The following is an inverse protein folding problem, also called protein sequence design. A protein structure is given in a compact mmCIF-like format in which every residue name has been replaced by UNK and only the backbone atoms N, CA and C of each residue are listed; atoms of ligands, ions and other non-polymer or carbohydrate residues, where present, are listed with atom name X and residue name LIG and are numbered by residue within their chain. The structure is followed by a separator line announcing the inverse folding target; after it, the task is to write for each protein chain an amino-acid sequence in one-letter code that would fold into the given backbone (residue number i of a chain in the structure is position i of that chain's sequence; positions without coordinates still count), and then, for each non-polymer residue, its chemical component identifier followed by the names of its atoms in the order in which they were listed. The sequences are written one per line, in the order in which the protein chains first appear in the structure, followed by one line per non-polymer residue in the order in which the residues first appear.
data_IF_325128153191
#
_entry.id   IF_325128153191
#
_cell.length_a   1.000
_cell.length_b   1.000
_cell.length_c   1.000
_cell.angle_alpha   90.00
_cell.angle_beta   90.00
_cell.angle_gamma   90.00
#
_symmetry.space_group_name_H-M   'P 1'
#
loop_
_entity.id
_entity.type
_entity.pdbx_description
1 polymer ?
#
# COMPACT_ATOMS: atom_id res chain seq x y z
N UNK A 1 8.96 -15.20 -13.99
CA UNK A 1 7.61 -13.90 -13.99
C UNK A 1 7.45 -12.91 -12.56
N UNK A 2 7.39 -11.85 -13.24
CA UNK A 2 7.35 -10.68 -11.51
C UNK A 2 5.91 -11.14 -11.26
N UNK A 3 6.02 -10.54 -9.73
CA UNK A 3 4.97 -10.36 -9.34
C UNK A 3 3.78 -9.42 -9.76
N UNK A 4 2.55 -9.21 -10.03
CA UNK A 4 1.68 -8.83 -10.85
C UNK A 4 0.33 -8.69 -9.98
N UNK A 5 0.79 -6.89 -10.63
CA UNK A 5 -0.55 -6.05 -9.49
C UNK A 5 -1.74 -5.69 -10.13
N UNK A 6 -1.89 -5.81 -11.41
CA UNK A 6 -3.11 -5.45 -12.03
C UNK A 6 -3.23 -6.43 -13.54
N UNK A 7 -4.51 -7.36 -13.54
CA UNK A 7 -4.49 -8.18 -15.08
C UNK A 7 -5.83 -8.06 -15.88
N UNK A 8 -5.75 -7.56 -16.69
CA UNK A 8 -7.19 -7.41 -17.77
C UNK A 8 -6.99 -7.91 -19.19
N UNK A 9 -7.20 -8.92 -19.03
CA UNK A 9 -7.23 -10.20 -20.08
C UNK A 9 -5.86 -10.29 -20.28
N UNK A 10 -5.45 -9.85 -21.40
CA UNK A 10 -3.85 -10.68 -21.55
C UNK A 10 -2.62 -9.01 -21.24
N UNK A 11 -3.42 -8.44 -20.46
CA UNK A 11 -2.65 -6.79 -20.46
C UNK A 11 -2.39 -7.16 -18.79
N UNK A 12 -0.76 -7.35 -18.27
CA UNK A 12 -0.28 -7.42 -16.88
C UNK A 12 0.52 -6.47 -16.89
N UNK A 13 0.45 -5.90 -15.30
CA UNK A 13 0.75 -4.83 -14.70
C UNK A 13 1.71 -5.35 -13.81
N UNK A 14 3.15 -5.78 -13.51
CA UNK A 14 3.68 -6.00 -12.56
C UNK A 14 3.88 -4.88 -11.49
N UNK A 15 3.45 -5.92 -10.08
CA UNK A 15 3.77 -5.04 -8.71
C UNK A 15 5.03 -3.71 -8.51
N UNK A 16 5.66 -4.01 -9.27
CA UNK A 16 7.30 -3.04 -9.73
C UNK A 16 7.16 -1.94 -10.43
N UNK A 17 6.21 -2.50 -11.88
CA UNK A 17 5.95 -1.12 -12.41
C UNK A 17 4.52 -0.50 -12.04
N UNK A 18 3.63 -0.59 -11.20
CA UNK A 18 2.69 -0.25 -11.02
C UNK A 18 3.13 1.10 -9.53
N UNK A 19 4.25 0.43 -8.85
CA UNK A 19 4.68 0.97 -7.97
C UNK A 19 6.04 1.91 -8.20
N UNK A 20 6.31 2.02 -8.81
CA UNK A 20 7.68 2.93 -9.35
C UNK A 20 6.31 4.38 -10.34
N UNK A 21 5.84 3.55 -11.14
CA UNK A 21 4.56 4.45 -12.17
C UNK A 21 3.95 5.34 -11.03
N UNK A 22 3.27 5.06 -10.18
CA UNK A 22 2.66 5.67 -8.95
C UNK A 22 3.13 6.92 -8.09
N UNK A 23 4.66 6.30 -7.46
CA UNK A 23 5.77 6.69 -6.94
C UNK A 23 5.98 8.15 -7.93
N UNK A 24 6.69 8.15 -9.10
CA UNK A 24 6.83 9.09 -10.02
C UNK A 24 5.72 10.11 -10.28
N UNK A 25 4.79 9.78 -10.47
CA UNK A 25 3.64 10.69 -10.44
C UNK A 25 3.18 11.17 -9.11
N UNK A 26 3.05 10.63 -7.71
CA UNK A 26 2.77 11.45 -6.50
C UNK A 26 3.83 12.09 -5.85
N UNK A 27 5.14 11.71 -6.24
CA UNK A 27 6.26 12.66 -6.12
C UNK A 27 6.36 13.81 -6.89
N UNK A 28 5.79 14.05 -8.48
CA UNK A 28 5.85 15.01 -9.10
C UNK A 28 4.48 15.91 -8.75
N UNK A 29 3.20 15.23 -8.33
CA UNK A 29 2.16 16.16 -7.50
C UNK A 29 2.96 16.89 -6.34
N UNK A 30 3.48 16.12 -5.57
CA UNK A 30 4.06 16.67 -4.15
C UNK A 30 5.04 17.64 -4.10
N UNK A 31 5.91 17.31 -5.11
CA UNK A 31 6.75 18.84 -5.63
C UNK A 31 6.29 19.90 -5.68
N UNK A 32 5.33 20.34 -5.81
CA UNK A 32 4.74 21.58 -5.57
C UNK A 32 4.55 22.31 -4.85
N UNK A 33 4.67 21.50 -3.55
CA UNK A 33 4.65 21.90 -2.23
C UNK A 33 6.01 21.22 -1.51
N UNK A 34 6.88 21.22 -2.57
CA UNK A 34 8.37 20.79 -1.52
C UNK A 34 8.42 19.40 -0.85
N UNK A 35 7.95 18.74 -1.38
CA UNK A 35 7.55 16.89 -0.84
C UNK A 35 7.54 15.98 -1.61
N UNK A 36 8.22 16.16 -2.31
CA UNK A 36 8.61 15.50 -3.91
C UNK A 36 8.62 13.70 -2.97
N UNK A 37 9.73 13.56 -2.02
CA UNK A 37 10.21 12.75 -1.08
C UNK A 37 8.98 11.91 -0.50
N UNK A 38 8.46 12.72 0.06
CA UNK A 38 7.25 12.03 0.83
C UNK A 38 5.66 11.65 -0.73
N UNK A 39 5.53 12.23 -1.56
CA UNK A 39 4.76 11.58 -2.41
C UNK A 39 5.36 10.68 -2.89
N UNK A 40 6.59 10.61 -3.28
CA UNK A 40 7.65 8.87 -3.69
C UNK A 40 7.08 8.10 -2.88
N UNK A 41 7.57 8.20 -1.62
CA UNK A 41 7.13 6.95 -0.50
C UNK A 41 5.50 6.64 -0.71
N UNK A 42 4.67 7.69 -0.63
CA UNK A 42 3.54 6.84 -0.45
C UNK A 42 2.93 6.05 -1.37
N UNK A 43 3.81 6.26 -2.63
CA UNK A 43 3.61 5.80 -3.73
C UNK A 43 4.00 4.64 -4.01
N UNK A 44 5.68 4.40 -3.53
CA UNK A 44 6.28 3.30 -3.70
C UNK A 44 5.31 1.95 -2.58
N UNK A 45 4.80 3.00 -1.58
CA UNK A 45 4.34 1.72 -0.32
C UNK A 45 3.31 1.48 0.02
N UNK A 46 1.90 2.17 -1.32
CA UNK A 46 0.81 1.79 -0.90
C UNK A 46 0.38 0.83 -1.38
N UNK A 47 0.71 0.14 -1.99
CA UNK A 47 0.51 -1.39 -2.25
C UNK A 47 1.31 -2.09 -2.11
N UNK A 48 2.24 -2.18 -1.85
CA UNK A 48 3.26 -2.75 -1.04
C UNK A 48 2.87 -4.53 -0.63
N UNK A 49 1.95 -4.46 -0.36
CA UNK A 49 0.86 -5.85 0.29
C UNK A 49 0.55 -6.61 -1.09
N UNK A 50 0.49 -6.20 -2.15
CA UNK A 50 0.37 -7.44 -3.45
C UNK A 50 1.36 -8.08 -3.75
N UNK A 51 2.69 -7.79 -2.70
CA UNK A 51 3.70 -8.51 -3.08
C UNK A 51 3.19 -10.01 -2.19
N UNK A 52 2.38 -10.14 -0.97
CA UNK A 52 2.11 -11.64 -0.28
C UNK A 52 1.69 -12.60 -1.84
N UNK A 53 1.96 -13.79 -0.83
CA UNK A 53 0.97 -15.17 -1.81
C UNK A 53 -0.41 -14.91 -2.07
N UNK A 54 -0.97 -14.55 -0.99
CA UNK A 54 -2.43 -14.97 -0.96
C UNK A 54 -2.58 -13.70 -1.53
N UNK A 55 -1.89 -12.42 -2.21
CA UNK A 55 -2.49 -11.44 -3.38
C UNK A 55 -2.21 -12.04 -4.52
N UNK A 56 -1.62 -12.51 -4.80
CA UNK A 56 -0.86 -13.53 -6.09
C UNK A 56 -1.38 -14.64 -6.43
N UNK A 57 -2.06 -15.45 -5.13
CA UNK A 57 -2.84 -16.41 -5.62
C UNK A 57 -4.69 -15.79 -6.03
N UNK A 58 -4.89 -14.70 -5.44
CA UNK A 58 -5.93 -14.31 -5.92
C UNK A 58 -6.31 -13.44 -7.48
N UNK A 59 -4.89 -13.07 -7.51
CA UNK A 59 -4.96 -11.93 -9.00
C UNK A 59 -5.10 -13.47 -10.16
N UNK A 60 -4.00 -14.13 -10.32
CA UNK A 60 -3.90 -15.17 -10.62
C UNK A 60 -4.29 -16.30 -11.06
N UNK A 61 -5.49 -16.58 -10.05
CA UNK A 61 -6.80 -17.64 -9.64
C UNK A 61 -7.87 -16.64 -10.52
N UNK A 62 -7.95 -15.72 -10.70
CA UNK A 62 -8.91 -14.69 -10.24
C UNK A 62 -10.13 -15.10 -9.62
N UNK A 63 -9.66 -14.87 -8.01
CA UNK A 63 -10.86 -15.27 -7.49
C UNK A 63 -11.01 -13.87 -6.22
N UNK A 64 -12.76 -14.22 -5.97
CA UNK A 64 -13.13 -13.13 -5.00
C UNK A 64 -12.51 -12.60 -3.32
N UNK A 65 -11.61 -13.30 -3.09
CA UNK A 65 -11.51 -13.84 -1.94
C UNK A 65 -10.53 -11.94 -1.58
N UNK A 66 -10.97 -11.48 -0.46
CA UNK A 66 -10.50 -10.09 0.10
C UNK A 66 -9.34 -10.29 0.44
N UNK A 67 -8.05 -9.36 0.39
CA UNK A 67 -6.88 -9.61 0.41
C UNK A 67 -6.15 -8.19 0.50
N UNK A 68 -6.51 -7.72 1.87
CA UNK A 68 -5.30 -6.31 2.60
C UNK A 68 -4.16 -6.17 1.89
N UNK A 69 -4.48 -5.30 1.00
CA UNK A 69 -2.68 -4.96 0.72
C UNK A 69 -2.64 -3.46 0.74
N UNK A 70 -3.55 -2.91 1.38
CA UNK A 70 -3.00 -1.38 1.99
C UNK A 70 -2.26 -1.42 3.37
N UNK A 71 -2.36 -2.42 4.18
CA UNK A 71 -1.75 -1.71 5.54
C UNK A 71 -0.63 -2.20 5.73
N UNK A 72 -0.06 -3.31 4.89
CA UNK A 72 1.06 -3.36 4.93
C UNK A 72 2.28 -2.29 4.81
N UNK A 73 1.51 -1.34 3.70
CA UNK A 73 2.63 0.13 3.81
C UNK A 73 2.49 0.58 4.59
N UNK A 74 1.55 0.90 5.22
CA UNK A 74 1.22 1.72 6.32
C UNK A 74 2.16 1.40 7.54
N UNK A 75 1.80 0.29 7.72
CA UNK A 75 3.00 -0.37 9.06
C UNK A 75 4.43 0.11 8.70
N UNK A 76 4.75 -0.49 7.56
CA UNK A 76 6.08 0.15 7.01
C UNK A 76 6.41 1.90 7.34
N UNK A 77 5.85 2.57 6.86
CA UNK A 77 5.85 4.25 6.91
C UNK A 77 5.80 4.22 8.87
N UNK A 78 4.86 3.44 9.54
CA UNK A 78 5.09 3.25 11.01
C UNK A 78 6.64 3.21 11.53
N UNK A 79 6.94 2.14 10.96
CA UNK A 79 8.60 1.68 11.13
C UNK A 79 9.09 2.74 10.93
N UNK A 80 9.17 4.15 9.58
CA UNK A 80 10.57 4.61 9.20
C UNK A 80 10.60 5.58 10.29
N UNK A 81 9.09 5.77 11.00
CA UNK A 81 9.18 6.92 12.11
C UNK A 81 9.54 8.52 11.21
N UNK A 82 9.97 9.36 12.38
CA UNK A 82 9.82 10.81 11.79
C UNK A 82 8.27 10.94 11.69
N UNK A 83 8.33 11.54 10.34
CA UNK A 83 7.33 12.11 9.68
C UNK A 83 6.06 11.32 9.16
N UNK A 84 7.51 10.17 8.61
CA UNK A 84 6.65 8.75 7.38
C UNK A 84 5.36 8.06 8.23
N UNK A 85 4.80 8.16 10.06
CA UNK A 85 3.53 8.00 10.02
C UNK A 85 2.75 8.49 9.87
N UNK A 86 2.22 9.83 9.51
CA UNK A 86 1.50 10.50 8.91
C UNK A 86 0.96 10.10 7.37
N UNK A 87 2.04 9.79 6.64
CA UNK A 87 1.89 9.25 5.22
C UNK A 87 0.78 7.78 5.26
N UNK A 88 0.89 6.91 6.16
CA UNK A 88 0.12 5.79 7.13
C UNK A 88 -1.12 6.37 6.93
N UNK A 89 -2.27 7.24 6.94
CA UNK A 89 -3.04 7.92 7.04
C UNK A 89 -3.61 7.69 5.21
N UNK A 90 -2.78 8.04 4.36
CA UNK A 90 -2.87 8.21 3.16
C UNK A 90 -3.22 6.19 2.18
N UNK A 91 -2.07 6.11 2.91
CA UNK A 91 -1.76 4.30 2.68
C UNK A 91 -2.92 3.75 3.06
N UNK A 92 -3.08 3.66 4.37
CA UNK A 92 -4.30 2.89 4.85
C UNK A 92 -5.35 3.10 4.36
N UNK A 93 -5.63 4.42 4.21
CA UNK A 93 -7.37 5.20 3.34
C UNK A 93 -7.20 4.96 2.12
N UNK A 94 -6.15 4.38 1.18
CA UNK A 94 -6.35 4.73 -0.64
C UNK A 94 -7.60 4.07 -1.13
N UNK A 95 -7.88 2.90 -0.54
CA UNK A 95 -9.16 1.83 -1.05
C UNK A 95 -10.43 2.54 0.02
N UNK A 96 -10.26 2.97 1.29
CA UNK A 96 -11.47 2.66 2.04
C UNK A 96 -11.87 4.02 2.87
N UNK A 97 -11.11 5.31 2.21
CA UNK A 97 -11.44 6.36 2.81
C UNK A 97 -10.00 6.82 4.21
N UNK A 98 -10.00 8.62 4.44
CA UNK A 98 -8.90 8.32 5.66
C UNK A 98 -9.44 7.81 6.77
N UNK A 99 -9.29 6.91 7.73
CA UNK A 99 -9.06 6.06 8.76
C UNK A 99 -9.26 7.15 10.02
N UNK A 100 -9.72 7.11 10.92
CA UNK A 100 -9.80 7.91 12.69
C UNK A 100 -8.60 6.94 13.28
N UNK A 101 -7.39 8.09 13.55
CA UNK A 101 -6.18 7.51 14.65
C UNK A 101 -6.73 6.19 15.42
N UNK A 102 -7.95 7.13 16.25
CA UNK A 102 -8.62 5.46 17.24
C UNK A 102 -7.40 4.97 18.10
N UNK A 103 -7.67 3.35 18.53
CA UNK A 103 -6.55 3.03 19.08
C UNK A 103 -6.89 1.47 18.90
N UNK A 104 -6.07 0.25 19.24
CA UNK A 104 -5.36 -0.57 18.55
C UNK A 104 -6.67 -1.46 19.15
N UNK A 105 -8.14 -1.12 19.84
CA UNK A 105 -9.40 -2.09 19.84
C UNK A 105 -9.78 -2.19 18.91
N UNK A 106 -9.66 -0.87 18.10
CA UNK A 106 -10.67 -0.18 16.80
C UNK A 106 -9.68 -0.78 15.96
N UNK A 107 -10.27 -1.77 15.49
CA UNK A 107 -9.43 -3.06 13.85
C UNK A 107 -9.59 -1.72 12.89
N UNK A 108 -10.37 -0.93 12.39
CA UNK A 108 -10.39 -0.43 10.90
C UNK A 108 -9.72 1.51 11.26
N UNK A 109 -9.39 1.52 12.65
CA UNK A 109 -8.57 2.63 12.60
C UNK A 109 -7.15 2.47 12.68
N UNK A 110 -6.23 3.80 11.88
CA UNK A 110 -4.93 3.79 11.83
C UNK A 110 -4.11 2.99 12.95
N UNK A 111 -4.02 3.23 14.50
CA UNK A 111 -3.78 2.26 15.65
C UNK A 111 -4.26 1.17 15.12
N UNK A 112 -5.03 0.30 15.13
CA UNK A 112 -5.67 -0.96 14.66
C UNK A 112 -5.11 -1.22 13.81
N UNK A 113 -4.81 -0.73 12.46
CA UNK A 113 -4.32 -1.08 11.53
C UNK A 113 -2.70 -1.67 11.22
N UNK A 114 -1.91 -0.34 12.09
CA UNK A 114 -0.79 -0.60 12.71
C UNK A 114 -0.54 -1.99 13.63
N UNK A 115 -1.53 -2.33 14.19
CA UNK A 115 -1.18 -3.35 15.07
C UNK A 115 -1.78 -5.40 14.33
N UNK A 116 -2.46 -4.62 12.79
CA UNK A 116 -3.23 -5.72 12.77
C UNK A 116 -1.94 -6.84 11.67
N UNK A 117 -2.39 -8.03 11.98
CA UNK A 117 -1.23 -9.34 11.52
C UNK A 117 -1.84 -9.49 10.24
N UNK A 118 -1.00 -9.06 9.01
CA UNK A 118 -1.00 -9.04 7.77
C UNK A 118 -0.39 -10.73 7.13
N UNK A 119 -0.74 -10.39 5.68
CA UNK A 119 0.30 -11.56 4.85
C UNK A 119 1.36 -11.48 4.86
N UNK A 120 2.23 -12.37 4.94
CA UNK A 120 3.66 -12.23 5.25
C UNK A 120 4.27 -11.64 3.15
N UNK A 121 4.96 -10.97 2.98
CA UNK A 121 5.71 -10.09 1.51
C UNK A 121 6.89 -11.38 1.13
N UNK A 122 6.83 -11.60 0.07
CA UNK A 122 7.78 -12.14 -0.81
C UNK A 122 8.67 -11.39 -1.42
N UNK A 123 9.65 -10.31 -0.61
CA UNK A 123 10.52 -9.51 -0.95
C UNK A 123 11.95 -10.12 -1.24
#
# INVERSE_FOLDING_TARGET
MGYIAHKDGERVQTVKEHLEGTAERAGNFAEKFGKREWGYCCGMLHDIGKYSKEFQKKIQENTNDKVDHATAGAQVCKELGGYYPILSYCIAGHHAGLPDYGNTAISSSLCGRWKKKICDLSL
#
